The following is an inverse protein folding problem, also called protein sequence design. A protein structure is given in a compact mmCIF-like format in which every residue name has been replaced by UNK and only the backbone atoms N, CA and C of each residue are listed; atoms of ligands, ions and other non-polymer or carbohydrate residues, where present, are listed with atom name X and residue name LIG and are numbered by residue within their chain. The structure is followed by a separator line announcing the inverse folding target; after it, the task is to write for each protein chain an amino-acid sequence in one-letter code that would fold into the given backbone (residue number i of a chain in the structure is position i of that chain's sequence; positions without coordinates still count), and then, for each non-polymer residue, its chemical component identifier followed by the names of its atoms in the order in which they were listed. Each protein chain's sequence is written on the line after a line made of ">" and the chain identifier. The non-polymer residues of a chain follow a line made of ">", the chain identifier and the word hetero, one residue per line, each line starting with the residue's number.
data_IF_488600342980
#
_entry.id   IF_488600342980
#
_cell.length_a   1.000
_cell.length_b   1.000
_cell.length_c   1.000
_cell.angle_alpha   90.00
_cell.angle_beta   90.00
_cell.angle_gamma   90.00
#
_symmetry.space_group_name_H-M   'P 1'
#
loop_
_entity.id
_entity.type
_entity.pdbx_description
1 polymer ?
#
# COMPACT_ATOMS: atom_id res chain seq x y z
N UNK A 1 -0.18 -19.76 -7.33
CA UNK A 1 -1.09 -20.92 -6.83
C UNK A 1 -1.98 -21.30 -7.64
N UNK A 2 -2.60 -22.52 -7.50
CA UNK A 2 -3.72 -22.28 -8.64
C UNK A 2 -5.47 -21.86 -8.17
N UNK A 3 -5.75 -21.89 -9.02
CA UNK A 3 -7.25 -21.65 -8.26
C UNK A 3 -8.63 -22.33 -8.34
N UNK A 4 -9.31 -22.35 -8.22
CA UNK A 4 -10.63 -23.19 -7.75
C UNK A 4 -10.89 -24.36 -9.03
N UNK A 5 -10.57 -23.62 -10.06
CA UNK A 5 -10.49 -24.46 -11.43
C UNK A 5 -9.50 -25.14 -12.03
N UNK A 6 -8.41 -25.21 -10.95
CA UNK A 6 -6.74 -25.44 -11.35
C UNK A 6 -6.08 -25.03 -12.28
N UNK A 7 -6.89 -23.89 -12.90
CA UNK A 7 -5.34 -23.00 -13.50
C UNK A 7 -4.46 -22.41 -12.77
N UNK A 8 -3.50 -21.74 -13.27
CA UNK A 8 -2.45 -21.02 -12.74
C UNK A 8 -2.85 -19.68 -12.48
N UNK A 9 -3.17 -19.25 -11.04
CA UNK A 9 -3.11 -17.91 -10.71
C UNK A 9 -2.08 -16.82 -11.24
N UNK A 10 -2.26 -16.04 -12.41
CA UNK A 10 -1.47 -15.27 -12.59
C UNK A 10 -1.55 -13.35 -12.84
N UNK A 11 -0.72 -12.36 -13.11
CA UNK A 11 -1.19 -10.70 -13.23
C UNK A 11 -2.22 -11.08 -13.96
N UNK A 12 -2.69 -11.57 -14.87
CA UNK A 12 -3.85 -11.46 -16.29
C UNK A 12 -5.01 -11.55 -15.53
N UNK A 13 -5.07 -12.51 -14.73
CA UNK A 13 -5.86 -12.58 -13.91
C UNK A 13 -6.72 -11.88 -12.33
N UNK A 14 -5.62 -11.01 -11.83
CA UNK A 14 -5.58 -10.09 -10.84
C UNK A 14 -6.06 -8.48 -11.56
N UNK A 15 -5.83 -8.80 -12.50
CA UNK A 15 -5.81 -6.92 -13.52
C UNK A 15 -7.87 -7.72 -14.56
N UNK A 16 -7.50 -8.80 -14.68
CA UNK A 16 -9.24 -9.01 -14.80
C UNK A 16 -10.36 -9.14 -13.93
N UNK A 17 -9.97 -9.48 -13.02
CA UNK A 17 -10.46 -9.55 -11.62
C UNK A 17 -10.67 -8.48 -10.63
N UNK A 18 -10.17 -7.03 -11.08
CA UNK A 18 -10.67 -5.84 -10.10
C UNK A 18 -9.55 -5.81 -9.31
N UNK A 19 -8.89 -6.53 -8.76
CA UNK A 19 -7.85 -6.29 -8.15
C UNK A 19 -6.73 -5.43 -7.93
N UNK A 20 -6.17 -5.04 -9.54
CA UNK A 20 -4.92 -4.24 -9.49
C UNK A 20 -5.78 -3.92 -10.56
N UNK A 21 -5.63 -1.89 -10.48
CA UNK A 21 -5.37 -1.29 -11.52
C UNK A 21 -4.31 -0.25 -12.07
N UNK A 22 -4.22 -0.22 -13.62
CA UNK A 22 -3.44 0.52 -13.93
C UNK A 22 -3.50 2.11 -14.21
N UNK A 23 -2.92 2.80 -13.01
CA UNK A 23 -3.12 3.84 -13.09
C UNK A 23 -2.10 4.71 -14.39
N UNK A 24 -2.59 5.84 -14.62
CA UNK A 24 -1.97 6.53 -15.73
C UNK A 24 -1.97 8.13 -15.18
N UNK A 25 -0.63 8.53 -15.42
CA UNK A 25 -0.13 9.71 -14.85
C UNK A 25 -1.57 11.40 -14.58
N UNK A 26 -2.20 11.29 -15.23
CA UNK A 26 -2.92 12.39 -14.74
C UNK A 26 -4.35 12.05 -13.58
N UNK A 27 -4.90 10.34 -13.99
CA UNK A 27 -5.32 9.96 -12.76
C UNK A 27 -4.90 10.37 -11.59
N UNK A 28 -3.81 10.23 -11.49
CA UNK A 28 -2.45 10.45 -10.31
C UNK A 28 -3.46 11.70 -9.42
N UNK A 29 -3.62 12.66 -9.97
CA UNK A 29 -4.46 14.27 -9.18
C UNK A 29 -5.60 13.97 -9.18
N UNK A 30 -6.11 12.91 -8.68
CA UNK A 30 -7.76 12.69 -8.23
C UNK A 30 -8.02 11.81 -7.66
N UNK A 31 -6.85 10.73 -7.61
CA UNK A 31 -6.77 9.07 -6.85
C UNK A 31 -6.01 9.63 -5.61
N UNK A 32 -6.49 8.72 -4.58
CA UNK A 32 -5.71 9.10 -3.15
C UNK A 32 -5.44 7.19 -2.64
N UNK A 33 -3.96 7.55 -2.24
CA UNK A 33 -2.87 6.22 -2.91
C UNK A 33 -2.73 5.99 -1.35
N UNK A 34 -3.01 5.35 -0.23
CA UNK A 34 -2.08 4.25 0.68
C UNK A 34 -0.84 4.09 0.25
N UNK A 35 0.46 4.39 1.14
CA UNK A 35 1.71 3.92 0.94
C UNK A 35 1.59 2.64 1.61
N UNK A 36 0.83 2.46 2.80
CA UNK A 36 1.11 1.06 3.49
C UNK A 36 -0.34 0.24 3.81
N UNK A 37 -0.36 -0.67 3.75
CA UNK A 37 -1.84 -1.91 4.09
C UNK A 37 -1.80 -1.02 5.74
N UNK A 38 -0.79 -1.10 6.51
CA UNK A 38 -0.89 0.02 7.99
C UNK A 38 -1.93 0.71 7.69
N UNK A 39 -1.84 1.69 6.88
CA UNK A 39 -1.97 3.02 6.63
C UNK A 39 -3.52 2.84 6.32
N UNK A 40 -4.42 1.78 5.92
CA UNK A 40 -5.64 1.73 5.44
C UNK A 40 -5.81 1.11 6.97
N UNK A 41 -5.60 0.75 7.48
CA UNK A 41 -6.09 -0.01 8.80
C UNK A 41 -6.11 0.96 10.01
N UNK A 42 -5.43 2.14 9.59
CA UNK A 42 -5.15 3.40 10.81
C UNK A 42 -6.46 4.02 10.23
N UNK A 43 -6.68 4.35 9.02
CA UNK A 43 -7.72 5.06 8.80
C UNK A 43 -9.06 4.80 8.98
N UNK A 44 -9.19 3.13 9.03
CA UNK A 44 -10.52 2.22 9.07
C UNK A 44 -10.32 2.58 11.24
N UNK A 45 -9.71 2.62 11.88
CA UNK A 45 -9.83 2.83 13.44
C UNK A 45 -10.07 4.28 13.44
N UNK A 46 -9.63 5.60 13.03
CA UNK A 46 -9.61 6.12 13.09
C UNK A 46 -11.44 6.80 12.65
N UNK A 47 -11.82 6.13 11.64
CA UNK A 47 -13.18 6.39 11.15
C UNK A 47 -14.38 5.68 12.45
N UNK A 48 -13.75 4.57 13.14
CA UNK A 48 -14.36 4.25 14.08
C UNK A 48 -14.19 4.67 15.34
N UNK A 49 -13.77 6.14 15.54
CA UNK A 49 -13.53 6.98 16.81
C UNK A 49 -12.37 6.12 18.14
N UNK A 50 -11.58 5.57 17.29
CA UNK A 50 -10.59 4.67 17.89
C UNK A 50 -8.92 5.35 17.51
N UNK A 51 -8.78 6.10 18.82
CA UNK A 51 -7.71 6.36 18.29
C UNK A 51 -6.32 5.61 17.78
N UNK A 52 -6.06 5.25 16.74
CA UNK A 52 -4.79 4.57 16.64
C UNK A 52 -3.48 4.47 17.28
N UNK A 53 -2.90 3.24 17.06
CA UNK A 53 -1.95 3.34 18.42
C UNK A 53 -0.48 3.83 18.00
N UNK A 54 -0.40 5.26 17.47
CA UNK A 54 0.69 5.69 17.17
C UNK A 54 1.81 4.87 17.89
N UNK A 55 1.86 4.93 19.38
CA UNK A 55 3.39 5.05 19.83
C UNK A 55 3.19 4.46 21.32
N UNK A 56 2.57 3.21 21.60
CA UNK A 56 2.57 1.86 22.77
C UNK A 56 3.29 0.62 22.66
N UNK A 57 4.06 0.52 21.56
CA UNK A 57 4.38 -1.03 21.67
C UNK A 57 5.31 -1.07 20.91
N UNK A 58 6.82 -1.14 21.25
CA UNK A 58 8.36 -0.96 21.40
C UNK A 58 8.67 0.61 20.07
N UNK A 59 9.12 1.48 21.07
CA UNK A 59 9.83 2.53 20.62
C UNK A 59 11.38 1.72 19.84
N UNK A 60 11.43 1.33 19.09
CA UNK A 60 12.23 0.89 18.01
C UNK A 60 12.89 2.36 17.29
N UNK A 61 14.31 2.52 17.90
CA UNK A 61 14.63 3.80 17.35
C UNK A 61 15.61 3.71 15.97
N UNK A 62 15.58 2.31 15.28
CA UNK A 62 15.63 1.92 14.19
C UNK A 62 14.16 2.02 13.02
N UNK A 63 13.25 2.17 13.97
CA UNK A 63 12.29 2.44 12.92
C UNK A 63 11.91 3.17 12.09
N UNK A 64 11.42 3.37 10.52
CA UNK A 64 11.18 4.46 9.71
C UNK A 64 9.84 5.22 10.73
N UNK A 65 10.30 6.70 10.53
CA UNK A 65 9.29 7.49 10.87
C UNK A 65 8.15 7.72 10.28
N UNK A 66 6.77 7.20 11.08
CA UNK A 66 5.84 7.26 9.67
C UNK A 66 5.03 8.88 9.81
N UNK A 67 4.65 9.15 8.71
CA UNK A 67 3.86 10.45 9.11
C UNK A 67 2.40 10.46 9.65
N UNK A 68 1.94 11.05 9.94
CA UNK A 68 0.04 11.25 10.67
C UNK A 68 -0.41 10.91 9.31
N UNK A 69 -1.35 10.18 9.10
CA UNK A 69 -2.36 10.19 8.04
C UNK A 69 -3.61 10.75 8.07
N UNK A 70 -4.22 11.82 7.85
CA UNK A 70 -5.17 12.49 7.90
C UNK A 70 -6.42 12.45 6.95
N UNK A 71 -5.97 11.63 6.20
CA UNK A 71 -6.54 11.14 4.82
C UNK A 71 -7.88 10.10 5.53
N UNK A 72 -9.18 11.28 5.02
CA UNK A 72 -10.57 10.11 5.16
C UNK A 72 -11.05 8.91 4.20
N UNK A 73 -10.28 8.57 3.52
CA UNK A 73 -10.76 7.95 2.22
C UNK A 73 -9.80 7.69 0.88
N UNK A 74 -9.32 6.32 0.75
CA UNK A 74 -8.31 6.19 0.02
C UNK A 74 -9.04 4.99 -1.01
N UNK A 75 -8.78 5.49 -2.29
CA UNK A 75 -9.27 5.07 -3.46
C UNK A 75 -8.27 3.28 -3.46
N UNK A 76 -7.08 3.51 -3.61
CA UNK A 76 -5.97 2.45 -3.76
C UNK A 76 -5.11 2.71 -2.72
N UNK A 77 -3.96 1.53 -2.58
CA UNK A 77 -2.53 0.91 -2.30
C UNK A 77 -1.85 0.72 -3.04
N UNK A 78 -0.59 1.53 -2.36
CA UNK A 78 0.32 1.24 -3.41
C UNK A 78 1.34 -0.25 -3.10
N UNK A 79 1.63 -1.18 -4.12
CA UNK A 79 1.74 -2.22 -4.38
C UNK A 79 3.20 -2.47 -2.83
N UNK A 80 4.47 -1.75 -3.38
CA UNK A 80 5.59 -1.51 -2.14
C UNK A 80 6.22 0.04 -2.41
N UNK A 81 6.55 0.57 -1.96
CA UNK A 81 7.42 2.17 -1.96
C UNK A 81 8.59 1.67 -3.06
N UNK A 82 9.55 0.80 -3.06
CA UNK A 82 10.44 0.20 -3.22
C UNK A 82 10.34 0.10 -5.25
N UNK A 83 8.73 0.04 -5.38
CA UNK A 83 8.61 -0.02 -6.77
C UNK A 83 9.25 1.45 -7.46
N UNK A 84 9.15 2.01 -6.94
CA UNK A 84 9.78 3.88 -7.43
C UNK A 84 11.19 3.45 -8.21
N UNK A 85 11.97 2.59 -7.55
CA UNK A 85 13.25 2.95 -7.86
C UNK A 85 13.31 1.94 -9.61
N UNK A 86 14.21 2.84 -9.82
CA UNK A 86 15.09 2.53 -11.40
C UNK A 86 16.06 1.26 -10.94
N UNK A 87 15.98 0.54 -12.51
CA UNK A 87 16.55 -0.94 -12.20
C UNK A 87 18.07 -1.06 -11.71
N UNK A 88 18.98 0.02 -11.67
CA UNK A 88 20.27 0.17 -11.04
C UNK A 88 19.90 0.91 -9.56
N UNK A 89 19.19 1.44 -9.30
CA UNK A 89 19.30 1.53 -7.48
C UNK A 89 18.66 0.25 -7.29
N UNK A 90 17.97 -0.54 -7.87
CA UNK A 90 17.32 -1.27 -6.64
C UNK A 90 18.20 -2.43 -6.18
N UNK A 91 19.26 -2.94 -6.86
CA UNK A 91 20.86 -3.38 -6.62
C UNK A 91 21.48 -3.19 -5.22
N UNK A 92 21.05 -1.85 -5.15
CA UNK A 92 21.85 -0.90 -3.94
C UNK A 92 21.25 -1.54 -2.61
N UNK A 93 22.04 -2.39 -1.39
CA UNK A 93 21.58 -2.86 -0.34
C UNK A 93 21.17 -1.79 0.79
N UNK A 94 19.74 -1.81 1.25
CA UNK A 94 19.26 -1.08 2.02
C UNK A 94 19.39 0.58 1.08
N UNK A 95 18.53 0.69 0.17
CA UNK A 95 18.44 1.76 -0.50
C UNK A 95 17.52 3.17 0.06
#
# INVERSE_FOLDING_TARGET
>A
GLNDEGEEFKWDRLIKGGIIELLDAEEEETVMISMTPEDLENSRLQRTGVEPQINDSDFDPAARLKASTHAHTWTHCEIHPSMILGICASIIPFP
#
